data_IF_160137446641
#
_entry.id   IF_160137446641
#
_cell.length_a   1.000
_cell.length_b   1.000
_cell.length_c   1.000
_cell.angle_alpha   90.00
_cell.angle_beta   90.00
_cell.angle_gamma   90.00
#
_symmetry.space_group_name_H-M   'P 1'
#
loop_
_entity.id
_entity.type
_entity.pdbx_description
1 polymer ?
#
# COMPACT_ATOMS: atom_id res chain seq x y z
N UNK A 1 -11.71 -22.41 0.37
CA UNK A 1 -11.75 -22.74 -1.11
C UNK A 1 -12.24 -22.03 -1.64
N UNK A 2 -11.25 -20.75 -1.58
CA UNK A 2 -11.47 -19.36 -2.23
C UNK A 2 -10.48 -19.06 -3.25
N UNK A 3 -9.49 -20.06 -3.91
CA UNK A 3 -8.48 -19.49 -4.06
C UNK A 3 -8.01 -20.58 -5.48
N UNK A 4 -8.50 -21.87 -5.44
CA UNK A 4 -8.37 -22.58 -6.65
C UNK A 4 -8.35 -22.60 -8.21
N UNK A 5 -8.51 -21.49 -8.37
CA UNK A 5 -8.63 -21.33 -9.59
C UNK A 5 -7.70 -20.92 -10.12
N UNK A 6 -6.09 -21.43 -10.91
CA UNK A 6 -5.38 -21.07 -11.98
C UNK A 6 -3.94 -20.22 -11.19
N UNK A 7 -3.70 -19.57 -9.91
CA UNK A 7 -2.55 -19.36 -9.94
C UNK A 7 -1.91 -20.53 -9.17
N UNK A 8 -2.22 -21.27 -8.03
CA UNK A 8 -1.73 -22.51 -7.76
C UNK A 8 -0.92 -22.91 -8.71
N UNK A 9 -1.32 -23.24 -9.80
CA UNK A 9 -0.83 -24.28 -10.58
C UNK A 9 0.06 -23.94 -11.49
N UNK A 10 0.49 -22.69 -11.69
CA UNK A 10 2.16 -22.15 -12.68
C UNK A 10 3.19 -21.56 -12.09
N UNK A 11 3.52 -22.30 -10.86
CA UNK A 11 4.87 -22.41 -10.29
C UNK A 11 5.81 -23.30 -10.63
N UNK A 12 5.78 -23.37 -12.47
CA UNK A 12 6.32 -24.80 -12.71
C UNK A 12 8.10 -24.61 -12.68
N UNK A 13 8.37 -23.53 -12.49
CA UNK A 13 9.63 -23.04 -12.95
C UNK A 13 10.61 -23.35 -11.39
N UNK A 14 11.78 -23.59 -11.35
CA UNK A 14 13.06 -23.25 -10.13
C UNK A 14 13.24 -22.23 -9.64
N UNK A 15 12.86 -22.17 -8.47
CA UNK A 15 13.24 -20.70 -7.64
C UNK A 15 14.45 -20.03 -8.40
N UNK A 16 14.59 -18.67 -8.80
CA UNK A 16 15.99 -18.27 -8.66
C UNK A 16 16.89 -18.19 -7.88
N UNK A 17 16.71 -17.92 -6.57
CA UNK A 17 17.92 -18.85 -5.25
C UNK A 17 16.80 -19.31 -4.41
N UNK A 18 17.00 -19.39 -3.24
CA UNK A 18 16.39 -19.80 -1.68
C UNK A 18 15.76 -18.27 -1.49
N UNK A 19 14.92 -19.05 -1.07
CA UNK A 19 13.97 -17.27 -0.71
C UNK A 19 14.40 -16.95 0.93
N UNK A 20 15.06 -15.47 0.97
CA UNK A 20 14.82 -14.79 2.01
C UNK A 20 14.07 -13.74 2.61
N UNK A 21 13.50 -13.73 3.60
CA UNK A 21 12.55 -12.03 3.78
C UNK A 21 13.29 -11.75 5.14
N UNK A 22 13.61 -10.19 5.04
CA UNK A 22 14.15 -9.46 5.87
C UNK A 22 12.99 -8.23 6.13
N UNK A 23 12.01 -8.80 7.16
CA UNK A 23 11.53 -7.61 7.40
C UNK A 23 11.83 -6.60 8.60
N UNK A 24 12.15 -5.35 8.27
CA UNK A 24 12.68 -4.18 9.35
C UNK A 24 11.61 -4.30 10.92
N UNK A 25 11.95 -4.03 11.19
CA UNK A 25 11.35 -3.85 12.62
C UNK A 25 9.92 -2.98 12.45
N UNK A 26 10.03 -2.02 11.43
CA UNK A 26 8.82 -1.47 10.99
C UNK A 26 7.79 -2.17 10.64
N UNK A 27 7.73 -3.37 9.83
CA UNK A 27 7.00 -4.79 9.06
C UNK A 27 7.39 -5.68 9.74
N UNK A 28 7.27 -5.52 11.01
CA UNK A 28 7.58 -7.29 11.66
C UNK A 28 6.41 -8.05 11.72
N UNK A 29 5.26 -6.70 12.51
CA UNK A 29 3.71 -7.55 11.93
C UNK A 29 3.24 -7.93 10.42
N UNK A 30 3.34 -7.35 9.48
CA UNK A 30 3.31 -7.62 7.93
C UNK A 30 4.17 -8.62 7.70
N UNK A 31 5.53 -8.67 7.83
CA UNK A 31 6.10 -9.77 7.69
C UNK A 31 5.94 -11.31 7.79
N UNK A 32 5.55 -11.58 9.36
CA UNK A 32 5.12 -12.89 9.74
C UNK A 32 3.46 -12.91 8.98
N UNK A 33 2.87 -12.52 8.94
CA UNK A 33 1.48 -12.53 8.22
C UNK A 33 2.37 -13.22 6.80
N UNK A 34 2.77 -12.85 6.13
CA UNK A 34 3.54 -12.99 4.62
C UNK A 34 4.06 -14.06 4.56
N UNK A 35 5.01 -14.59 5.61
CA UNK A 35 5.99 -15.68 6.04
C UNK A 35 4.90 -16.66 6.03
N UNK A 36 3.82 -16.45 6.89
CA UNK A 36 2.89 -17.52 7.03
C UNK A 36 2.19 -18.28 5.65
N UNK A 37 2.24 -17.06 4.75
CA UNK A 37 1.31 -17.69 3.57
C UNK A 37 2.11 -18.35 2.91
N UNK A 38 3.28 -18.15 2.55
CA UNK A 38 4.57 -18.70 1.85
C UNK A 38 4.38 -19.98 2.62
N UNK A 39 4.95 -20.28 3.78
CA UNK A 39 4.90 -21.29 4.23
C UNK A 39 3.99 -22.41 4.05
N UNK A 40 2.74 -21.82 4.41
CA UNK A 40 1.53 -22.81 4.06
C UNK A 40 1.71 -23.27 2.70
N UNK A 41 1.90 -22.45 1.55
CA UNK A 41 1.61 -22.81 0.20
C UNK A 41 2.92 -23.45 -0.37
N UNK A 42 3.84 -23.67 0.33
CA UNK A 42 5.09 -24.10 0.23
C UNK A 42 5.24 -25.86 0.82
N UNK A 43 4.79 -25.83 1.68
CA UNK A 43 4.31 -27.11 2.45
C UNK A 43 3.48 -27.74 1.51
N UNK A 44 2.19 -27.36 1.07
CA UNK A 44 1.11 -27.51 0.42
C UNK A 44 1.69 -28.66 -0.88
N UNK A 45 2.62 -27.49 -1.92
CA UNK A 45 2.70 -27.86 -2.85
C UNK A 45 4.43 -29.16 -2.78
N UNK A 46 4.87 -29.30 -1.87
CA UNK A 46 6.26 -30.13 -1.90
C UNK A 46 5.02 -31.32 -1.65
N UNK A 47 4.03 -31.42 -0.98
CA UNK A 47 2.76 -32.75 -0.76
C UNK A 47 2.11 -33.37 -2.05
N UNK A 48 2.12 -32.27 -3.09
CA UNK A 48 1.71 -32.11 -4.53
C UNK A 48 2.87 -33.16 -5.41
N UNK A 49 4.06 -32.44 -5.15
CA UNK A 49 5.02 -32.73 -5.92
C UNK A 49 6.59 -33.81 -5.80
N UNK A 50 5.69 -35.55 -5.56
CA UNK A 50 6.28 -36.68 -5.16
C UNK A 50 6.56 -36.82 -6.83
N UNK A 51 7.79 -36.75 -6.42
CA UNK A 51 8.94 -37.38 -7.44
C UNK A 51 10.06 -36.37 -8.26
N UNK A 52 9.79 -34.76 -7.84
CA UNK A 52 10.95 -33.78 -8.10
C UNK A 52 12.37 -33.88 -7.46
N UNK A 53 12.92 -33.44 -7.87
CA UNK A 53 14.28 -33.33 -7.36
C UNK A 53 14.00 -32.58 -6.40
N UNK A 54 13.97 -32.65 -4.78
CA UNK A 54 13.52 -32.10 -3.99
C UNK A 54 14.57 -30.94 -3.60
N UNK A 55 14.41 -29.51 -3.71
CA UNK A 55 14.81 -28.55 -4.05
C UNK A 55 15.47 -28.73 -2.26
N UNK A 56 16.21 -28.50 -2.22
CA UNK A 56 17.02 -28.07 -0.41
C UNK A 56 16.27 -26.93 0.19
N UNK A 57 15.66 -26.95 1.20
CA UNK A 57 15.16 -25.79 1.75
C UNK A 57 14.07 -24.88 1.01
N UNK A 58 13.16 -25.79 0.08
CA UNK A 58 12.07 -25.20 -0.45
C UNK A 58 10.83 -24.61 0.48
N UNK A 59 10.39 -26.02 1.23
CA UNK A 59 10.02 -25.88 2.23
C UNK A 59 10.48 -25.39 3.59
N UNK A 60 10.01 -24.66 4.55
CA UNK A 60 10.78 -24.42 5.40
C UNK A 60 9.46 -24.24 6.50
N UNK A 61 9.99 -24.10 7.92
CA UNK A 61 8.95 -23.34 8.95
C UNK A 61 8.76 -21.59 8.97
N UNK A 62 10.14 -21.36 8.52
CA UNK A 62 10.01 -19.62 8.46
C UNK A 62 11.33 -19.54 6.82
N UNK A 63 10.77 -18.79 5.84
CA UNK A 63 11.76 -17.42 5.25
C UNK A 63 12.00 -16.37 5.91
N UNK A 64 11.76 -15.86 7.50
CA UNK A 64 12.03 -14.58 7.64
C UNK A 64 13.53 -14.70 8.40
N UNK A 65 14.33 -13.92 7.76
CA UNK A 65 15.76 -13.53 7.86
C UNK A 65 16.10 -13.20 9.29
N UNK A 66 16.54 -13.04 10.08
CA UNK A 66 16.86 -12.50 11.50
C UNK A 66 18.23 -11.40 10.77
N UNK A 67 17.51 -9.97 10.99
CA UNK A 67 18.65 -9.00 11.16
C UNK A 67 17.94 -7.71 11.96
N UNK A 68 18.50 -6.63 12.55
CA UNK A 68 18.53 -5.77 13.02
C UNK A 68 18.83 -4.60 13.04
N UNK A 69 18.73 -3.27 13.49
CA UNK A 69 19.44 -1.79 13.35
C UNK A 69 19.38 -1.00 14.71
N UNK A 70 20.43 -2.04 15.73
CA UNK A 70 20.51 -1.25 16.78
C UNK A 70 21.45 0.20 16.57
N UNK A 71 20.29 0.91 17.44
CA UNK A 71 20.98 2.29 17.32
C UNK A 71 22.15 2.47 19.13
N UNK A 72 23.12 3.18 18.73
CA UNK A 72 23.93 4.02 19.48
C UNK A 72 22.97 4.80 20.21
N UNK A 73 23.58 5.32 21.78
CA UNK A 73 22.90 6.11 22.51
C UNK A 73 23.24 7.86 21.67
N UNK A 74 24.32 7.98 20.56
CA UNK A 74 24.17 9.35 19.60
C UNK A 74 22.90 9.44 18.58
N UNK A 75 22.35 8.16 18.45
CA UNK A 75 21.28 8.36 17.52
C UNK A 75 21.25 7.31 16.04
N UNK A 76 23.08 7.14 16.01
CA UNK A 76 23.96 6.57 14.67
C UNK A 76 23.48 5.16 15.12
N UNK A 77 23.20 4.46 13.84
CA UNK A 77 22.83 2.83 14.19
C UNK A 77 23.84 1.94 13.04
N UNK A 78 23.46 0.76 13.20
CA UNK A 78 24.50 -0.52 11.81
C UNK A 78 23.49 -1.59 11.93
N UNK A 79 23.30 -1.90 10.38
CA UNK A 79 22.60 -2.91 9.89
C UNK A 79 23.30 -4.45 10.68
N UNK A 80 23.04 -5.18 10.96
CA UNK A 80 23.16 -6.62 11.44
C UNK A 80 22.19 -7.63 10.93
N UNK A 81 22.79 -8.57 10.41
CA UNK A 81 22.25 -10.03 9.64
C UNK A 81 22.79 -11.18 10.20
N UNK A 82 21.74 -11.38 10.80
CA UNK A 82 22.19 -13.02 12.06
C UNK A 82 22.69 -14.68 11.15
N UNK A 83 22.35 -14.01 9.77
CA UNK A 83 21.93 -15.61 8.69
C UNK A 83 22.49 -15.22 7.87
N UNK A 84 23.38 -16.35 7.09
CA UNK A 84 23.65 -16.40 5.58
C UNK A 84 22.55 -15.35 4.91
N UNK A 85 23.08 -14.98 3.71
CA UNK A 85 22.16 -14.75 3.11
C UNK A 85 22.66 -14.70 1.18
N UNK A 86 24.24 -15.66 1.43
CA UNK A 86 24.94 -16.05 0.31
C UNK A 86 24.00 -16.75 -1.03
N UNK A 87 23.71 -15.99 -2.11
CA UNK A 87 23.10 -16.77 -3.05
C UNK A 87 21.33 -16.60 -3.22
N UNK A 88 21.00 -16.43 -2.25
CA UNK A 88 19.36 -16.03 -1.22
C UNK A 88 18.83 -14.95 -2.84
N UNK A 89 17.85 -15.02 -3.26
CA UNK A 89 16.74 -13.90 -3.50
C UNK A 89 15.92 -13.59 -2.57
N UNK A 90 16.72 -12.20 -2.20
CA UNK A 90 16.58 -11.54 -0.91
C UNK A 90 15.46 -10.57 -1.20
N UNK A 91 14.12 -10.45 -0.37
CA UNK A 91 13.09 -9.49 -0.12
C UNK A 91 13.19 -8.78 1.45
N UNK A 92 13.18 -7.31 0.80
CA UNK A 92 13.42 -6.41 1.98
C UNK A 92 12.33 -5.49 2.29
N UNK A 93 11.21 -5.96 3.82
CA UNK A 93 10.03 -5.22 4.13
C UNK A 93 10.22 -4.32 4.50
N UNK A 94 9.76 -2.87 4.37
CA UNK A 94 9.87 -1.74 5.21
C UNK A 94 8.75 -0.98 5.04
N UNK A 95 8.41 -0.17 6.79
CA UNK A 95 7.42 0.64 6.54
C UNK A 95 8.04 2.10 7.31
N UNK A 96 7.93 2.63 6.14
CA UNK A 96 8.79 4.03 6.42
C UNK A 96 7.98 5.41 7.66
N UNK A 97 6.79 4.89 6.94
CA UNK A 97 5.38 5.63 8.16
C UNK A 97 5.18 5.29 8.88
N UNK A 98 6.13 3.87 10.31
CA UNK A 98 5.60 3.70 11.16
C UNK A 98 6.03 4.17 12.27
N UNK A 99 5.24 5.75 12.60
CA UNK A 99 6.16 6.30 13.90
C UNK A 99 5.77 5.67 15.33
N UNK A 100 5.43 4.65 15.22
CA UNK A 100 5.40 4.11 16.39
C UNK A 100 6.86 3.41 17.32
N UNK A 101 7.62 3.08 16.48
CA UNK A 101 8.82 2.65 17.09
C UNK A 101 10.21 4.13 17.28
N UNK A 102 10.59 4.13 18.51
CA UNK A 102 10.68 4.84 19.37
C UNK A 102 12.83 4.41 19.50
N UNK A 103 13.74 5.24 19.67
CA UNK A 103 14.75 4.89 20.25
C UNK A 103 15.33 6.16 21.12
N UNK A 104 16.40 6.32 21.73
CA UNK A 104 17.19 7.24 22.77
C UNK A 104 17.90 7.82 21.62
N UNK A 105 18.41 9.32 21.61
CA UNK A 105 18.63 10.11 21.02
C UNK A 105 19.45 10.59 22.38
N UNK A 106 20.31 10.65 23.06
CA UNK A 106 21.06 11.39 23.68
C UNK A 106 20.22 11.46 25.05
N UNK A 107 19.99 10.71 25.66
CA UNK A 107 18.60 10.26 26.48
C UNK A 107 17.35 10.54 26.57
N UNK A 108 17.08 10.89 25.31
CA UNK A 108 15.83 11.56 25.01
C UNK A 108 14.93 10.52 24.09
N UNK A 109 13.68 10.30 24.17
CA UNK A 109 12.89 9.66 23.34
C UNK A 109 12.55 9.87 22.16
N UNK A 110 13.18 9.44 20.73
CA UNK A 110 12.89 9.72 19.60
C UNK A 110 11.74 9.12 18.95
N UNK A 111 10.88 9.52 18.53
CA UNK A 111 10.20 8.65 17.19
C UNK A 111 10.62 8.74 15.81
N UNK A 112 11.20 7.42 15.56
CA UNK A 112 11.59 7.29 14.47
C UNK A 112 10.39 7.79 12.42
N UNK A 113 11.29 8.52 12.03
CA UNK A 113 10.92 9.47 10.73
C UNK A 113 11.37 8.29 10.10
N UNK A 114 9.97 9.07 8.55
CA UNK A 114 10.25 8.44 7.35
C UNK A 114 11.86 8.19 6.92
N UNK A 115 12.88 8.81 7.44
CA UNK A 115 14.46 9.01 7.07
C UNK A 115 14.79 8.08 7.51
N UNK A 116 14.37 7.36 9.37
CA UNK A 116 15.05 6.74 9.76
C UNK A 116 14.76 5.56 9.22
N UNK A 117 13.71 4.89 8.73
CA UNK A 117 13.42 3.98 8.25
C UNK A 117 13.78 3.56 6.85
N UNK A 118 13.97 4.46 6.13
CA UNK A 118 14.83 4.67 5.08
C UNK A 118 16.33 4.29 5.42
N UNK A 119 16.57 5.42 6.02
CA UNK A 119 18.36 5.08 6.26
C UNK A 119 18.55 3.90 7.00
N UNK A 120 17.58 3.00 8.45
CA UNK A 120 17.77 1.22 8.18
C UNK A 120 17.52 0.74 7.31
N UNK A 121 17.03 1.08 5.89
CA UNK A 121 16.78 0.05 4.89
C UNK A 121 18.27 0.06 4.00
N UNK A 122 18.81 1.28 4.04
CA UNK A 122 19.87 1.04 3.27
C UNK A 122 21.04 0.64 4.10
N UNK A 123 21.05 0.60 5.22
CA UNK A 123 21.76 -0.16 6.83
C UNK A 123 22.26 -1.68 6.57
N UNK A 124 20.80 -2.46 6.29
CA UNK A 124 20.72 -3.63 6.07
C UNK A 124 21.28 -3.86 4.60
N UNK A 125 20.46 -3.06 3.76
CA UNK A 125 21.45 -3.19 1.85
C UNK A 125 22.82 -3.64 2.12
N UNK A 126 23.41 -2.36 2.65
CA UNK A 126 24.81 -2.39 3.22
C UNK A 126 25.60 -4.01 3.61
N UNK A 127 24.65 -4.25 4.80
CA UNK A 127 25.27 -5.37 5.67
C UNK A 127 24.88 -6.65 4.89
N UNK A 128 23.89 -6.87 4.22
CA UNK A 128 24.15 -7.84 2.85
C UNK A 128 25.49 -7.85 2.10
N UNK A 129 26.15 -7.12 1.92
CA UNK A 129 27.36 -6.73 1.30
C UNK A 129 28.00 -7.58 0.00
N UNK A 130 26.81 -7.15 -0.87
CA UNK A 130 26.81 -7.99 -2.68
C UNK A 130 26.67 -9.34 -2.07
N UNK A 131 26.19 -10.40 -1.52
CA UNK A 131 26.17 -11.71 -1.22
C UNK A 131 24.65 -12.44 -1.61
N UNK A 132 23.65 -11.60 -1.58
CA UNK A 132 22.63 -12.12 -2.20
C UNK A 132 22.78 -12.18 -3.72
N UNK A 133 22.28 -13.35 -4.51
CA UNK A 133 21.53 -13.53 -5.83
C UNK A 133 20.88 -11.80 -6.42
N UNK A 134 20.29 -11.57 -5.83
CA UNK A 134 19.45 -10.50 -5.94
C UNK A 134 18.38 -9.39 -4.72
N UNK A 135 18.28 -8.67 -5.20
CA UNK A 135 17.86 -7.42 -3.72
C UNK A 135 16.59 -6.88 -4.26
N UNK A 136 15.08 -7.60 -3.52
CA UNK A 136 14.19 -6.81 -3.95
C UNK A 136 13.13 -5.90 -2.83
N UNK A 137 13.37 -5.04 -2.86
CA UNK A 137 12.60 -4.24 -1.69
C UNK A 137 11.48 -3.71 -2.17
N UNK A 138 10.29 -4.22 -0.97
CA UNK A 138 9.19 -3.91 -0.64
C UNK A 138 8.77 -3.28 0.16
N UNK A 139 8.73 -2.05 -0.33
CA UNK A 139 8.16 -0.82 0.14
C UNK A 139 6.71 0.06 0.46
N UNK A 140 5.48 -0.45 0.71
CA UNK A 140 4.52 -0.27 0.89
C UNK A 140 3.83 1.65 0.45
N UNK A 141 4.32 2.05 1.60
CA UNK A 141 4.34 3.52 1.26
C UNK A 141 5.84 4.21 0.65
N UNK A 142 5.77 4.34 -0.68
CA UNK A 142 7.03 4.61 -1.25
C UNK A 142 7.52 6.23 -0.77
N UNK A 143 8.22 5.78 0.03
CA UNK A 143 9.13 7.23 0.50
C UNK A 143 9.57 8.11 -0.04
N UNK A 144 9.10 9.06 0.22
CA UNK A 144 9.02 11.16 -0.18
C UNK A 144 8.53 10.79 -1.77
N UNK A 145 7.26 9.74 -1.68
CA UNK A 145 6.72 9.96 -3.11
C UNK A 145 5.54 11.33 -3.47
N UNK A 146 5.32 12.18 -2.38
CA UNK A 146 4.65 13.26 -2.51
C UNK A 146 5.78 14.36 -3.39
N UNK A 147 6.94 14.07 -3.39
CA UNK A 147 8.11 14.54 -3.68
C UNK A 147 8.61 14.33 -4.96
N UNK A 148 7.31 13.96 -6.30
CA UNK A 148 7.36 13.42 -7.54
C UNK A 148 8.28 14.40 -8.55
N UNK A 149 7.88 15.57 -8.38
CA UNK A 149 8.11 16.63 -9.38
C UNK A 149 9.13 18.11 -8.71
N UNK A 150 8.88 19.03 -9.28
CA UNK A 150 9.74 20.09 -8.92
C UNK A 150 8.88 20.87 -9.45
N UNK A 151 8.70 22.13 -8.54
CA UNK A 151 7.61 23.46 -8.46
C UNK A 151 8.97 24.76 -8.28
N UNK A 152 9.98 24.92 -9.61
CA UNK A 152 10.79 26.00 -8.99
C UNK A 152 12.23 25.06 -7.96
N UNK A 153 12.38 26.03 -7.53
CA UNK A 153 13.96 25.35 -6.34
C UNK A 153 13.71 24.50 -5.69
N UNK A 154 13.67 23.11 -6.01
CA UNK A 154 12.97 21.94 -4.96
C UNK A 154 14.12 21.09 -4.85
N UNK A 155 13.82 20.34 -4.02
CA UNK A 155 14.70 18.61 -4.26
C UNK A 155 13.88 17.99 -4.85
N UNK A 156 14.32 17.06 -5.31
CA UNK A 156 13.71 15.83 -6.35
C UNK A 156 13.97 14.60 -5.44
N UNK A 157 13.35 14.38 -4.49
CA UNK A 157 13.96 13.19 -3.19
C UNK A 157 13.20 12.02 -3.54
N UNK A 158 12.21 11.76 -3.99
CA UNK A 158 11.83 10.76 -4.27
C UNK A 158 12.75 10.03 -5.42
N UNK A 159 12.91 10.91 -6.42
CA UNK A 159 13.74 10.22 -7.79
C UNK A 159 15.03 9.73 -7.34
N UNK A 160 15.92 10.50 -6.19
CA UNK A 160 17.21 10.73 -5.26
C UNK A 160 17.08 9.15 -4.71
N UNK A 161 16.13 9.38 -4.11
CA UNK A 161 16.28 7.70 -3.20
C UNK A 161 15.99 6.57 -4.36
N UNK A 162 15.59 6.51 -5.34
CA UNK A 162 15.36 5.77 -6.04
C UNK A 162 16.43 4.87 -6.45
N UNK A 163 17.15 6.42 -7.48
CA UNK A 163 18.51 6.04 -7.90
C UNK A 163 19.44 5.85 -6.25
N UNK A 164 19.18 5.90 -5.32
CA UNK A 164 20.19 5.43 -4.36
C UNK A 164 20.26 4.29 -4.24
N UNK A 165 18.91 3.71 -4.03
CA UNK A 165 18.62 2.61 -4.05
C UNK A 165 19.30 1.63 -4.93
N UNK A 166 19.14 1.51 -6.09
CA UNK A 166 19.58 1.02 -7.31
C UNK A 166 20.97 1.46 -7.64
N UNK A 167 21.69 2.34 -6.87
CA UNK A 167 23.19 2.54 -6.69
C UNK A 167 23.58 1.31 -5.36
N UNK A 168 22.98 0.91 -4.95
CA UNK A 168 23.24 0.22 -3.83
C UNK A 168 22.97 -1.63 -3.97
N UNK A 169 22.76 -1.62 -5.14
CA UNK A 169 22.42 -3.32 -6.14
C UNK A 169 20.90 -3.79 -5.74
N UNK A 170 19.76 -2.76 -5.60
CA UNK A 170 18.61 -2.75 -5.62
C UNK A 170 18.18 -3.66 -7.16
N UNK A 171 17.67 -4.22 -7.08
CA UNK A 171 17.29 -4.99 -8.45
C UNK A 171 15.33 -4.59 -9.00
N UNK A 172 15.07 -5.03 -7.96
CA UNK A 172 13.57 -4.37 -7.99
C UNK A 172 12.89 -3.27 -6.71
N UNK A 173 12.16 -2.68 -7.36
CA UNK A 173 11.47 -1.99 -5.68
C UNK A 173 9.95 -2.04 -6.14
N UNK A 174 9.26 -2.48 -5.39
CA UNK A 174 7.74 -2.93 -5.39
C UNK A 174 7.08 -1.67 -4.03
N UNK A 175 6.51 -0.93 -4.67
CA UNK A 175 5.72 -0.49 -3.83
C UNK A 175 3.97 -0.54 -4.06
N UNK A 176 3.16 0.13 -2.93
CA UNK A 176 1.54 0.24 -3.75
C UNK A 176 1.24 1.50 -3.81
N UNK A 177 0.45 1.93 -4.73
CA UNK A 177 -0.06 3.19 -5.20
C UNK A 177 0.31 4.68 -4.83
N UNK A 178 1.83 4.19 -5.43
CA UNK A 178 2.39 5.55 -5.77
C UNK A 178 1.66 6.87 -6.11
N UNK A 179 2.13 7.80 -5.44
CA UNK A 179 1.16 9.03 -5.57
C UNK A 179 1.13 9.99 -7.01
N UNK A 180 2.38 9.29 -7.65
CA UNK A 180 2.75 9.62 -8.96
C UNK A 180 3.20 8.48 -9.83
N UNK A 181 2.93 7.38 -10.71
CA UNK A 181 3.46 6.34 -10.89
C UNK A 181 4.92 6.49 -11.81
N UNK A 182 4.68 8.14 -12.80
CA UNK A 182 5.83 8.20 -13.32
C UNK A 182 7.13 8.47 -12.50
N UNK A 183 7.13 8.41 -11.29
CA UNK A 183 8.47 8.27 -10.20
C UNK A 183 9.49 7.01 -10.91
N UNK A 184 8.72 6.17 -11.74
CA UNK A 184 9.41 4.71 -12.73
C UNK A 184 10.75 5.33 -13.15
N UNK A 185 10.45 6.95 -13.78
CA UNK A 185 11.38 6.84 -15.11
C UNK A 185 12.91 7.60 -14.42
N UNK A 186 12.61 7.72 -13.25
CA UNK A 186 14.10 8.03 -12.67
C UNK A 186 15.43 6.73 -12.80
N UNK A 187 14.33 5.69 -13.06
CA UNK A 187 15.03 4.40 -12.90
C UNK A 187 14.73 3.61 -14.29
N UNK A 188 15.05 3.93 -15.48
CA UNK A 188 14.47 2.90 -16.61
C UNK A 188 15.13 2.19 -16.98
N UNK A 189 16.16 1.42 -16.10
CA UNK A 189 16.40 0.49 -16.46
C UNK A 189 16.55 -0.49 -15.47
N UNK A 190 15.91 -0.60 -14.35
CA UNK A 190 15.26 -1.43 -12.98
C UNK A 190 13.75 -1.73 -13.06
N UNK A 191 13.76 -2.80 -12.08
CA UNK A 191 12.37 -3.29 -11.87
C UNK A 191 11.55 -1.98 -11.43
N UNK A 192 10.54 -1.57 -11.56
CA UNK A 192 9.69 -0.65 -10.25
C UNK A 192 8.24 -0.99 -10.52
N UNK A 193 7.28 -1.96 -9.58
CA UNK A 193 6.41 -2.03 -9.73
C UNK A 193 5.30 -0.86 -8.35
N UNK A 194 4.10 -0.60 -9.33
CA UNK A 194 3.21 -0.01 -8.40
C UNK A 194 1.76 -0.41 -8.23
N UNK A 195 1.42 -1.40 -7.20
CA UNK A 195 0.48 -2.24 -7.40
C UNK A 195 -1.30 -1.34 -6.39
N UNK A 196 -1.91 -1.71 -7.37
CA UNK A 196 -3.97 -0.83 -6.70
C UNK A 196 -3.86 -2.04 -5.81
N UNK A 197 -4.49 -0.93 -4.62
CA UNK A 197 -5.29 -2.40 -4.10
C UNK A 197 -6.69 -2.29 -4.33
N UNK A 198 -7.20 -2.05 -5.42
CA UNK A 198 -8.61 -1.85 -5.78
C UNK A 198 -9.96 -3.30 -5.23
N UNK A 199 -9.07 -4.47 -5.33
CA UNK A 199 -9.84 -5.90 -4.84
C UNK A 199 -9.92 -5.78 -3.85
N UNK A 200 -8.85 -5.49 -2.88
CA UNK A 200 -9.16 -5.79 -1.57
C UNK A 200 -10.04 -4.78 -1.06
N UNK A 201 -10.38 -3.09 -1.94
CA UNK A 201 -11.05 -2.38 -1.42
C UNK A 201 -12.90 -2.85 -1.74
N UNK A 202 -12.63 -3.63 -2.72
CA UNK A 202 -14.13 -3.95 -3.29
C UNK A 202 -14.62 -5.11 -2.31
N UNK A 203 -13.89 -5.82 -2.06
CA UNK A 203 -14.07 -7.10 -0.71
C UNK A 203 -14.41 -6.71 0.56
N UNK A 204 -13.53 -5.23 0.88
CA UNK A 204 -13.54 -4.48 2.04
C UNK A 204 -15.14 -4.13 1.73
N UNK A 205 -15.96 -3.32 0.67
CA UNK A 205 -17.20 -2.51 0.44
C UNK A 205 -18.21 -3.47 0.89
N UNK A 206 -17.96 -4.74 0.04
CA UNK A 206 -18.80 -5.61 0.65
C UNK A 206 -19.20 -6.24 1.88
N UNK A 207 -17.97 -6.41 2.88
CA UNK A 207 -17.92 -6.97 4.10
C UNK A 207 -18.33 -5.82 4.92
N UNK A 208 -18.13 -4.52 4.54
CA UNK A 208 -18.64 -3.26 5.13
C UNK A 208 -20.25 -3.06 4.92
N UNK A 209 -20.78 -3.38 3.49
CA UNK A 209 -22.00 -3.43 3.49
C UNK A 209 -22.31 -3.90 2.47
N UNK A 210 -22.82 -5.61 2.94
CA UNK A 210 -23.37 -6.68 2.00
C UNK A 210 -24.40 -6.20 1.45
N UNK A 211 -25.50 -5.69 1.58
CA UNK A 211 -26.43 -4.68 0.81
C UNK A 211 -26.13 -3.69 -0.67
N UNK A 212 -24.88 -3.36 -0.38
CA UNK A 212 -24.55 -2.41 -1.60
C UNK A 212 -24.97 -3.07 -3.06
N UNK A 213 -25.27 -2.23 -3.31
CA UNK A 213 -25.86 -2.60 -4.98
C UNK A 213 -24.70 -1.38 -5.83
N UNK A 214 -24.19 -2.43 -7.45
CA UNK A 214 -23.17 -2.05 -7.62
C UNK A 214 -23.83 -1.84 -9.11
N UNK A 215 -24.64 -0.54 -9.41
CA UNK A 215 -25.30 -0.14 -10.57
C UNK A 215 -25.23 1.01 -10.61
N UNK A 216 -24.85 1.93 -11.70
CA UNK A 216 -25.40 3.11 -12.17
C UNK A 216 -26.47 3.96 -11.32
N UNK A 217 -27.49 3.32 -10.98
CA UNK A 217 -28.60 4.53 -10.05
C UNK A 217 -28.27 4.27 -8.50
N UNK A 218 -27.63 3.47 -8.09
CA UNK A 218 -27.06 2.94 -6.54
C UNK A 218 -26.31 3.35 -6.30
N UNK A 219 -24.85 3.25 -7.03
CA UNK A 219 -23.39 3.61 -6.44
C UNK A 219 -22.74 4.61 -7.90
N UNK A 220 -22.02 5.46 -7.07
CA UNK A 220 -20.90 6.35 -7.79
C UNK A 220 -19.69 6.40 -6.80
N UNK A 221 -18.18 6.21 -7.65
CA UNK A 221 -16.83 6.15 -7.57
C UNK A 221 -16.75 8.34 -7.59
N UNK A 222 -15.69 8.59 -6.25
CA UNK A 222 -16.17 9.98 -5.94
C UNK A 222 -14.53 10.02 -5.76
N UNK A 223 -13.82 11.24 -6.75
CA UNK A 223 -12.49 11.65 -6.74
C UNK A 223 -12.31 13.05 -5.65
N UNK A 224 -11.75 12.97 -4.89
CA UNK A 224 -11.76 13.89 -3.71
C UNK A 224 -11.13 15.20 -4.51
N UNK A 225 -10.12 15.07 -5.42
CA UNK A 225 -9.67 15.78 -6.44
C UNK A 225 -8.99 15.36 -7.71
N UNK A 226 -8.42 16.35 -8.07
CA UNK A 226 -7.67 16.08 -10.08
C UNK A 226 -6.87 15.03 -9.71
N UNK A 227 -5.79 14.97 -8.72
CA UNK A 227 -4.99 14.05 -7.91
C UNK A 227 -5.59 12.43 -8.32
N UNK A 228 -6.34 12.34 -7.41
CA UNK A 228 -7.23 10.88 -7.17
C UNK A 228 -7.92 10.39 -8.53
N UNK A 229 -8.31 11.34 -9.46
CA UNK A 229 -9.14 10.81 -10.83
C UNK A 229 -8.63 9.49 -11.83
N UNK A 230 -7.69 9.46 -11.65
CA UNK A 230 -6.83 8.16 -12.12
C UNK A 230 -7.67 7.05 -11.76
N UNK A 231 -7.50 6.75 -10.20
CA UNK A 231 -8.14 6.04 -9.32
C UNK A 231 -9.63 5.69 -9.48
N UNK A 232 -10.45 6.79 -9.12
CA UNK A 232 -11.47 6.55 -9.58
C UNK A 232 -12.08 6.40 -10.60
N UNK A 233 -11.49 6.93 -11.87
CA UNK A 233 -12.06 5.77 -12.97
C UNK A 233 -11.33 4.79 -13.17
N UNK A 234 -10.72 4.51 -12.60
CA UNK A 234 -10.20 2.45 -12.45
C UNK A 234 -11.07 1.84 -12.02
N UNK A 235 -11.53 2.20 -10.66
CA UNK A 235 -12.25 1.67 -10.11
C UNK A 235 -13.92 1.94 -10.50
N UNK A 236 -14.38 3.27 -11.12
CA UNK A 236 -15.35 3.05 -11.38
C UNK A 236 -15.45 1.84 -12.91
N UNK A 237 -14.75 1.92 -13.83
CA UNK A 237 -14.64 0.96 -14.86
C UNK A 237 -14.75 0.07 -14.06
N UNK A 238 -13.83 -0.79 -13.55
CA UNK A 238 -14.36 -1.83 -13.43
C UNK A 238 -15.94 -2.51 -12.65
N UNK A 239 -16.50 -1.38 -12.15
CA UNK A 239 -17.39 -1.47 -11.13
C UNK A 239 -18.74 -1.53 -12.17
N UNK A 240 -18.40 -0.94 -13.35
CA UNK A 240 -19.37 -0.60 -14.60
C UNK A 240 -20.72 0.75 -13.56
N UNK A 241 -20.20 1.31 -13.08
CA UNK A 241 -20.36 2.76 -12.17
C UNK A 241 -20.18 4.05 -12.68
N UNK A 242 -20.80 4.56 -12.77
CA UNK A 242 -20.59 6.08 -12.49
C UNK A 242 -19.15 7.22 -11.42
N UNK A 243 -18.59 7.72 -12.37
CA UNK A 243 -17.75 8.48 -11.91
C UNK A 243 -17.95 10.33 -11.29
N UNK A 244 -17.64 10.94 -10.34
CA UNK A 244 -17.52 12.16 -10.08
C UNK A 244 -16.64 12.80 -9.41
N UNK A 245 -16.05 13.63 -9.76
CA UNK A 245 -15.24 14.43 -9.25
C UNK A 245 -15.02 16.22 -8.48
N UNK A 246 -14.53 16.44 -7.43
CA UNK A 246 -14.30 17.66 -6.81
C UNK A 246 -13.27 18.65 -8.09
N UNK A 247 -13.42 19.26 -7.49
CA UNK A 247 -12.35 20.48 -8.40
C UNK A 247 -12.57 21.51 -7.38
N UNK A 248 -11.13 21.73 -7.35
CA UNK A 248 -10.66 23.07 -5.79
C UNK A 248 -10.51 24.18 -6.88
N UNK A 249 -11.62 24.83 -7.31
CA UNK A 249 -11.18 26.08 -8.12
C UNK A 249 -10.35 27.40 -6.87
N UNK A 250 -9.16 27.85 -6.94
CA UNK A 250 -8.56 28.63 -6.82
C UNK A 250 -8.53 30.13 -7.18
N UNK A 251 -8.60 31.17 -6.25
CA UNK A 251 -8.21 32.25 -6.32
C UNK A 251 -6.99 32.55 -6.90
N UNK A 252 -6.34 33.11 -8.26
CA UNK A 252 -5.60 33.23 -8.88
C UNK A 252 -4.94 34.79 -8.48
N UNK A 253 -5.98 35.83 -8.66
CA UNK A 253 -5.95 37.05 -8.37
C UNK A 253 -5.38 37.23 -7.51
N UNK A 254 -5.78 36.54 -5.85
CA UNK A 254 -4.94 36.59 -4.40
C UNK A 254 -4.10 35.80 -3.69
N UNK A 255 -3.35 36.30 -3.26
CA UNK A 255 -2.02 35.18 -2.51
C UNK A 255 -2.17 35.55 -1.15
N UNK A 256 -2.85 34.73 0.11
CA UNK A 256 -2.58 34.63 1.39
C UNK A 256 -2.53 33.56 1.42
N UNK A 257 -1.08 33.79 2.22
CA UNK A 257 0.02 33.00 2.80
C UNK A 257 0.68 32.43 2.12
N UNK A 258 1.14 32.67 0.70
CA UNK A 258 2.24 32.43 0.00
C UNK A 258 1.17 31.23 -0.65
N UNK A 259 -0.27 31.36 -0.32
CA UNK A 259 -1.15 30.40 -1.88
C UNK A 259 -1.93 30.97 -2.03
N UNK A 260 -2.45 30.25 -3.14
CA UNK A 260 -4.03 30.64 -3.56
C UNK A 260 -5.34 30.48 -3.02
N UNK A 261 -5.83 31.10 -2.46
CA UNK A 261 -6.86 30.45 -1.68
C UNK A 261 -7.92 29.66 -2.09
N UNK A 262 -8.44 28.70 -1.65
CA UNK A 262 -9.25 27.91 -2.59
C UNK A 262 -11.03 28.55 -2.48
N UNK A 263 -11.55 28.54 -3.94
CA UNK A 263 -12.92 29.82 -3.62
C UNK A 263 -13.84 28.88 -3.39
N UNK A 264 -13.57 27.80 -4.23
CA UNK A 264 -15.41 26.58 -4.19
C UNK A 264 -14.91 25.34 -4.37
N UNK A 265 -15.55 24.27 -3.94
CA UNK A 265 -15.36 23.22 -4.50
C UNK A 265 -16.72 22.70 -5.00
N UNK A 266 -15.98 22.36 -6.37
CA UNK A 266 -17.51 22.44 -7.52
C UNK A 266 -17.19 20.70 -7.79
N UNK A 267 -18.60 20.25 -7.98
CA UNK A 267 -18.86 19.13 -8.13
C UNK A 267 -18.45 18.99 -9.93
N UNK A 268 -18.14 18.21 -10.56
CA UNK A 268 -18.13 17.39 -11.44
C UNK A 268 -18.97 15.99 -11.90
N UNK A 269 -19.97 15.83 -12.38
CA UNK A 269 -20.51 14.43 -11.93
C UNK A 269 -22.29 14.13 -12.33
N UNK A 270 -22.73 13.34 -12.84
CA UNK A 270 -24.28 13.01 -12.24
C UNK A 270 -24.82 13.58 -10.96
N UNK A 271 -25.91 13.43 -11.04
CA UNK A 271 -26.70 13.61 -9.99
C UNK A 271 -26.36 12.38 -9.23
N UNK A 272 -26.05 12.56 -7.47
CA UNK A 272 -26.02 11.66 -6.53
C UNK A 272 -27.13 11.15 -5.76
N UNK A 273 -28.22 11.98 -6.26
CA UNK A 273 -29.32 12.02 -5.05
C UNK A 273 -29.35 10.48 -4.35
N UNK A 274 -29.46 10.22 -3.40
CA UNK A 274 -29.99 8.69 -2.93
C UNK A 274 -28.88 8.14 -2.98
N UNK A 275 -27.83 8.12 -3.88
CA UNK A 275 -26.75 7.21 -4.51
C UNK A 275 -25.71 6.75 -2.87
N UNK A 276 -25.50 5.61 -3.02
CA UNK A 276 -24.05 5.02 -2.30
C UNK A 276 -22.71 6.07 -3.07
N UNK A 277 -21.82 6.64 -2.29
CA UNK A 277 -21.15 6.96 -2.84
C UNK A 277 -19.85 6.49 -2.38
N UNK A 278 -18.32 6.49 -3.35
CA UNK A 278 -17.07 5.61 -2.44
C UNK A 278 -16.18 6.84 -2.95
N UNK A 279 -15.45 7.35 -1.93
CA UNK A 279 -14.25 8.19 -2.27
C UNK A 279 -13.11 7.34 -2.16
N UNK A 280 -12.55 7.69 -2.99
CA UNK A 280 -11.44 7.01 -3.21
C UNK A 280 -9.78 8.07 -3.48
N UNK A 281 -8.72 7.69 -2.89
CA UNK A 281 -7.77 8.39 -2.99
C UNK A 281 -6.54 7.55 -2.42
N UNK A 282 -5.32 7.97 -2.81
CA UNK A 282 -3.85 6.89 -2.60
C UNK A 282 -3.79 7.29 -0.71
N UNK A 283 -4.34 8.41 -0.06
CA UNK A 283 -3.91 8.65 1.46
C UNK A 283 -4.63 9.84 2.00
N UNK A 284 -5.16 9.05 3.24
CA UNK A 284 -5.50 9.99 4.46
C UNK A 284 -4.29 10.65 4.75
N UNK A 285 -4.25 11.86 4.89
CA UNK A 285 -3.01 12.56 6.06
C UNK A 285 -3.85 13.02 6.91
N UNK A 286 -4.33 14.55 7.05
CA UNK A 286 -4.51 14.66 8.15
C UNK A 286 -6.72 14.14 8.09
N UNK A 287 -6.89 14.67 7.03
CA UNK A 287 -8.22 13.60 7.04
C UNK A 287 -9.04 15.12 6.29
N UNK A 288 -8.44 16.37 6.56
CA UNK A 288 -9.70 17.52 6.18
C UNK A 288 -10.54 17.49 4.66
N UNK A 289 -9.20 16.94 3.73
CA UNK A 289 -10.37 17.16 2.69
C UNK A 289 -11.22 15.92 2.33
N UNK A 290 -10.65 15.26 3.09
CA UNK A 290 -12.01 13.92 3.25
C UNK A 290 -12.82 14.28 3.41
N UNK A 291 -12.96 14.63 4.95
CA UNK A 291 -14.06 15.36 5.71
C UNK A 291 -14.79 16.14 4.91
N UNK A 292 -14.53 16.85 4.04
CA UNK A 292 -15.21 18.22 3.60
C UNK A 292 -15.75 17.74 2.41
N UNK A 293 -15.11 16.61 1.53
CA UNK A 293 -15.39 16.44 0.48
C UNK A 293 -17.05 15.61 0.94
N UNK A 294 -16.48 14.81 1.71
CA UNK A 294 -17.89 14.02 2.60
C UNK A 294 -19.36 15.35 3.11
N UNK A 295 -18.97 16.62 3.78
CA UNK A 295 -19.55 16.84 3.77
C UNK A 295 -20.72 17.70 2.74
N UNK A 296 -19.65 18.07 1.64
CA UNK A 296 -20.50 18.31 0.36
C UNK A 296 -21.16 17.38 -0.62
N UNK A 297 -20.37 15.75 -0.32
CA UNK A 297 -21.61 15.12 -0.84
C UNK A 297 -22.71 14.73 0.47
N UNK A 298 -23.21 15.09 1.60
CA UNK A 298 -24.04 14.88 2.11
C UNK A 298 -25.07 16.29 1.88
N UNK A 299 -24.73 17.31 1.62
CA UNK A 299 -25.43 18.53 0.83
C UNK A 299 -25.94 18.45 -0.16
N UNK A 300 -25.26 17.29 -0.89
CA UNK A 300 -25.93 16.41 -2.08
C UNK A 300 -27.02 15.30 -2.29
N UNK A 301 -27.60 15.15 -0.96
CA UNK A 301 -28.27 13.99 -0.35
C UNK A 301 -27.69 12.78 -1.06
N UNK A 302 -26.05 12.41 -1.04
CA UNK A 302 -25.48 11.20 -1.16
C UNK A 302 -26.01 9.98 0.49
N UNK A 303 -26.93 9.04 0.20
CA UNK A 303 -27.18 8.19 1.11
C UNK A 303 -26.37 7.82 1.81
N UNK A 304 -25.34 7.08 1.73
CA UNK A 304 -24.05 6.20 2.59
C UNK A 304 -22.88 6.94 1.99
N UNK A 305 -21.87 7.37 2.37
CA UNK A 305 -20.72 7.53 2.14
C UNK A 305 -19.65 6.75 2.83
N UNK A 306 -19.07 6.60 1.47
CA UNK A 306 -17.26 5.18 1.86
C UNK A 306 -16.06 6.13 1.59
N UNK A 307 -15.41 6.06 2.45
CA UNK A 307 -14.23 6.89 2.24
C UNK A 307 -12.87 5.65 2.34
N UNK A 308 -12.09 5.44 0.97
CA UNK A 308 -11.24 4.07 0.61
C UNK A 308 -9.98 5.27 0.15
N UNK A 309 -8.94 4.89 0.98
CA UNK A 309 -7.14 4.85 1.06
C UNK A 309 -6.72 4.00 0.96
N UNK A 310 -5.32 4.25 0.29
CA UNK A 310 -4.48 2.50 0.25
C UNK A 310 -3.72 3.11 1.49
N UNK A 311 -2.98 4.44 2.43
CA UNK A 311 -3.12 4.88 3.36
C UNK A 311 -3.53 5.82 4.40
N UNK A 312 -3.71 5.01 5.75
CA UNK A 312 -4.18 6.06 6.86
C UNK A 312 -3.06 6.55 7.52
N UNK A 313 -2.84 7.34 7.08
CA UNK A 313 -1.62 8.30 8.23
C UNK A 313 -2.16 8.86 9.52
N UNK A 314 -3.27 9.15 9.78
CA UNK A 314 -3.96 9.92 10.15
C UNK A 314 -3.57 10.70 11.06
N UNK A 315 -2.29 11.84 10.74
CA UNK A 315 -1.37 12.76 11.17
C UNK A 315 -2.04 13.53 12.06
N UNK A 316 -3.03 14.11 12.41
CA UNK A 316 -3.79 14.70 12.83
C UNK A 316 -4.64 13.80 14.21
N UNK A 317 -4.75 12.67 14.20
CA UNK A 317 -5.12 11.74 14.99
C UNK A 317 -6.66 11.38 14.95
N UNK A 318 -7.34 11.22 15.54
CA UNK A 318 -8.47 10.29 14.53
C UNK A 318 -10.00 10.85 15.47
N UNK A 319 -9.94 12.21 16.39
CA UNK A 319 -10.94 12.62 16.81
C UNK A 319 -11.59 13.46 15.94
N UNK A 320 -11.03 13.51 14.83
CA UNK A 320 -12.01 14.63 13.74
C UNK A 320 -12.83 13.45 12.67
N UNK A 321 -12.33 12.09 12.53
CA UNK A 321 -12.94 11.46 12.32
C UNK A 321 -13.99 10.58 12.63
N UNK A 322 -13.97 10.65 14.22
CA UNK A 322 -14.88 10.44 15.67
C UNK A 322 -16.26 11.13 15.44
N UNK A 323 -16.24 12.40 15.38
CA UNK A 323 -17.01 13.44 15.45
C UNK A 323 -17.65 13.73 14.08
N UNK A 324 -16.78 13.44 12.91
CA UNK A 324 -17.33 13.35 11.79
C UNK A 324 -18.39 12.12 11.30
N UNK A 325 -17.82 10.64 11.92
CA UNK A 325 -19.12 9.87 12.13
C UNK A 325 -20.09 9.92 12.94
N UNK A 326 -19.71 10.63 14.05
CA UNK A 326 -21.25 10.71 15.18
C UNK A 326 -22.17 12.11 14.49
N UNK A 327 -21.61 12.70 13.18
CA UNK A 327 -22.40 13.78 12.56
C UNK A 327 -22.90 12.97 11.44
N UNK A 328 -22.93 11.58 10.98
CA UNK A 328 -23.31 10.97 9.68
C UNK A 328 -22.72 11.44 9.07
N UNK A 329 -21.48 11.99 8.70
CA UNK A 329 -21.19 12.80 7.51
C UNK A 329 -20.64 11.43 6.60
N UNK A 330 -20.20 9.96 6.86
CA UNK A 330 -19.61 9.00 6.04
C UNK A 330 -20.23 7.75 6.77
N UNK A 331 -20.43 6.27 6.44
CA UNK A 331 -20.93 5.26 6.86
C UNK A 331 -19.44 4.40 7.32
N UNK A 332 -18.40 4.36 6.65
CA UNK A 332 -17.22 3.38 6.89
C UNK A 332 -16.12 4.00 6.25
N UNK A 333 -15.02 3.89 6.69
CA UNK A 333 -13.74 4.05 6.18
C UNK A 333 -13.00 3.15 5.73
N UNK A 334 -12.58 2.82 4.78
CA UNK A 334 -11.21 1.53 4.72
C UNK A 334 -10.01 1.90 4.23
N UNK A 335 -9.11 1.43 5.29
CA UNK A 335 -7.69 1.50 5.10
C UNK A 335 -6.56 0.35 4.40
N UNK A 336 -5.77 -0.10 4.78
CA UNK A 336 -4.97 -1.23 3.97
C UNK A 336 -4.21 -1.13 5.01
N UNK A 337 -3.38 -2.34 5.41
CA UNK A 337 -2.54 -3.14 6.47
C UNK A 337 -1.31 -2.38 5.90
N UNK A 338 -0.77 -2.27 4.72
CA UNK A 338 0.51 -1.58 4.49
C UNK A 338 1.47 -1.11 4.69
N UNK A 339 0.97 -0.01 5.92
CA UNK A 339 1.72 0.75 6.97
C UNK A 339 1.01 0.52 8.22
N UNK A 340 1.28 1.14 9.50
CA UNK A 340 1.26 1.02 10.56
C UNK A 340 -0.14 1.48 11.17
N UNK A 341 -0.70 0.30 11.29
CA UNK A 341 -2.41 0.94 12.00
C UNK A 341 -2.35 1.14 13.65
N UNK A 342 -2.60 1.99 14.14
CA UNK A 342 -2.77 2.04 15.46
C UNK A 342 -3.86 1.27 16.12
N UNK A 343 -3.60 0.91 17.14
CA UNK A 343 -4.47 -0.07 17.81
C UNK A 343 -6.08 0.74 18.19
N UNK A 344 -5.75 1.70 18.47
CA UNK A 344 -7.24 2.54 18.58
C UNK A 344 -8.18 2.75 17.36
N UNK A 345 -7.60 2.74 15.90
CA UNK A 345 -8.55 2.78 14.62
C UNK A 345 -8.81 1.23 14.59
N UNK A 346 -8.36 0.38 14.83
CA UNK A 346 -8.79 -1.23 14.44
C UNK A 346 -9.94 -1.32 15.21
N UNK A 347 -10.19 -0.72 16.40
CA UNK A 347 -11.37 -0.82 17.15
C UNK A 347 -12.33 0.23 16.66
N UNK A 348 -12.38 1.46 15.99
CA UNK A 348 -13.44 1.96 15.36
C UNK A 348 -14.16 0.90 14.84
N UNK A 349 -15.93 1.69 15.17
CA UNK A 349 -16.93 0.97 14.37
C UNK A 349 -16.88 1.34 13.33
N UNK A 350 -16.52 2.68 12.80
CA UNK A 350 -16.45 2.94 11.45
C UNK A 350 -15.35 2.06 10.62
N UNK A 351 -14.25 1.73 11.13
CA UNK A 351 -13.05 1.48 10.43
C UNK A 351 -13.09 -0.07 9.66
N UNK A 352 -12.59 -0.07 8.49
CA UNK A 352 -12.15 -1.49 7.87
C UNK A 352 -11.26 -1.88 7.51
N UNK A 353 -10.18 -2.18 8.25
CA UNK A 353 -8.49 -2.90 7.62
C UNK A 353 -8.70 -3.76 6.15
N UNK A 354 -8.13 -3.56 5.37
CA UNK A 354 -8.22 -4.04 4.18
C UNK A 354 -6.66 -4.95 4.33
N UNK A 355 -6.49 -6.19 4.21
CA UNK A 355 -5.53 -6.95 4.38
C UNK A 355 -4.66 -7.57 2.92
N UNK A 356 -3.63 -6.71 3.20
CA UNK A 356 -2.76 -7.38 1.76
C UNK A 356 -1.84 -8.24 2.02
N UNK A 357 -1.37 -8.82 3.04
CA UNK A 357 -0.89 -9.80 3.66
C UNK A 357 -0.27 -11.13 2.43
N UNK A 358 -1.67 -11.30 2.33
CA UNK A 358 -1.60 -12.80 1.26
C UNK A 358 -1.36 -12.13 -0.08
N UNK A 359 -1.77 -10.62 -0.54
CA UNK A 359 -1.02 -10.30 -1.98
C UNK A 359 0.28 -10.35 -2.33
N UNK A 360 0.62 -9.67 -0.70
CA UNK A 360 2.33 -9.63 -1.14
C UNK A 360 2.62 -10.95 -1.11
N UNK A 361 2.72 -11.77 -0.26
CA UNK A 361 2.82 -12.91 -0.15
C UNK A 361 3.11 -13.75 -2.03
N UNK A 362 1.86 -13.56 -2.81
CA UNK A 362 1.87 -13.96 -3.97
C UNK A 362 2.99 -13.69 -4.92
N UNK A 363 3.55 -11.99 -4.69
CA UNK A 363 3.97 -11.00 -5.12
C UNK A 363 5.22 -11.75 -5.45
N UNK A 364 6.10 -12.36 -3.93
CA UNK A 364 7.36 -12.34 -3.55
C UNK A 364 7.49 -13.81 -4.13
N UNK A 365 6.42 -15.14 -3.69
CA UNK A 365 6.40 -16.32 -4.47
C UNK A 365 6.46 -16.28 -5.87
N UNK A 366 5.18 -15.10 -6.29
CA UNK A 366 5.61 -15.59 -8.18
C UNK A 366 6.91 -14.85 -8.84
N UNK A 367 7.79 -13.59 -8.03
CA UNK A 367 8.72 -13.36 -8.41
C UNK A 367 9.83 -13.94 -8.00
N UNK A 368 9.86 -15.05 -7.34
CA UNK A 368 11.06 -15.94 -6.49
C UNK A 368 11.42 -17.29 -7.74
N UNK A 369 10.15 -17.45 -7.80
CA UNK A 369 10.28 -18.15 -9.15
C UNK A 369 10.39 -17.82 -10.81
N UNK A 370 10.59 -16.43 -10.28
CA UNK A 370 11.10 -15.79 -12.37
C UNK A 370 9.58 -15.92 -12.53
N UNK A 371 8.89 -15.90 -12.02
CA UNK A 371 7.15 -15.63 -12.75
C UNK A 371 6.52 -14.35 -13.23
N UNK A 372 6.24 -14.28 -13.99
CA UNK A 372 5.05 -12.67 -14.43
C UNK A 372 4.16 -12.89 -13.42
N UNK A 373 4.04 -11.32 -12.95
CA UNK A 373 3.33 -10.54 -11.70
C UNK A 373 1.81 -10.16 -12.41
N UNK A 374 1.73 -10.27 -13.81
CA UNK A 374 0.86 -9.19 -15.07
C UNK A 374 -0.30 -9.86 -14.40
N UNK A 375 -1.04 -10.69 -13.86
CA UNK A 375 -2.37 -11.07 -13.21
C UNK A 375 -2.57 -10.33 -12.54
N UNK A 376 -1.44 -10.22 -11.45
CA UNK A 376 -1.65 -9.62 -10.04
C UNK A 376 -1.44 -8.09 -10.61
N UNK A 377 -0.91 -7.70 -11.49
CA UNK A 377 -0.95 -6.37 -11.18
C UNK A 377 -2.44 -5.79 -12.04
N UNK A 378 -2.88 -6.92 -13.27
CA UNK A 378 -4.09 -6.54 -13.28
C UNK A 378 -5.51 -7.23 -12.96
N UNK A 379 -6.22 -6.88 -11.55
CA UNK A 379 -7.13 -7.64 -10.51
C UNK A 379 -8.59 -8.27 -11.61
N UNK A 380 -8.54 -7.53 -12.89
CA UNK A 380 -9.69 -7.53 -13.47
C UNK A 380 -10.88 -8.93 -13.10
N UNK A 381 -10.05 -9.96 -13.83
CA UNK A 381 -10.38 -11.58 -13.61
C UNK A 381 -11.09 -11.45 -11.94
N UNK A 382 -10.49 -11.73 -11.86
CA UNK A 382 -10.43 -12.30 -9.70
C UNK A 382 -11.77 -11.00 -9.42
N UNK A 383 -11.74 -9.72 -9.93
CA UNK A 383 -12.82 -8.69 -9.74
C UNK A 383 -14.30 -9.07 -10.01
N UNK A 384 -14.18 -9.73 -11.62
CA UNK A 384 -15.59 -9.67 -12.21
C UNK A 384 -15.56 -11.44 -11.27
N UNK A 385 -14.79 -12.32 -11.33
CA UNK A 385 -15.28 -13.49 -10.57
C UNK A 385 -15.30 -13.39 -9.03
N UNK A 386 -14.85 -12.54 -8.36
CA UNK A 386 -15.83 -11.92 -7.17
C UNK A 386 -17.40 -11.63 -7.06
N UNK A 387 -17.18 -10.54 -8.12
CA UNK A 387 -18.58 -9.59 -8.03
C UNK A 387 -19.37 -10.64 -8.79
N UNK A 388 -19.16 -11.68 -9.56
CA UNK A 388 -20.35 -13.09 -9.67
C UNK A 388 -20.82 -13.18 -8.75
N UNK A 389 -20.39 -13.73 -7.59
CA UNK A 389 -20.46 -14.36 -7.07
C UNK A 389 -21.24 -13.97 -5.83
N UNK A 390 -21.29 -12.42 -5.55
CA UNK A 390 -22.14 -11.24 -5.13
C UNK A 390 -23.10 -10.67 -5.70
N UNK A 391 -23.54 -11.39 -6.92
CA UNK A 391 -24.68 -10.84 -7.94
C UNK A 391 -25.89 -11.40 -6.82
N UNK A 392 -26.61 -10.72 -5.76
CA UNK A 392 -27.76 -10.36 -5.88
C UNK A 392 -28.52 -9.35 -6.09
#
# INVERSE_FOLDING_TARGET
>A
MEFQSGYERNVETIPVGELGIIALKSCETLGKKIDAHIVKWRKEREHEHLGTPELRSYARDSYLIDASVPRFGSGEAKGIINDTVRGDDLYLLVDVCNYSLTYSLCGHTNHMSPDDHFQDLKRIIAAVGGKARRINVIMPFLYESRQHKRNGRESLDCALALQELVSMGVDNIITFDAHDPRVQNAIPLHGFETIQPVYQFIKGLFRAAPDLKRDPEHLMIISPDEGAASRAIYMANILGVDMGMFYKRRDYAHIVNGANPIVAHEFLGADLSGKDVVIIDDMISSGDSMIDVARELKKRKARRIFICATFGLFTNGLERFDRAYEEGLFYSMLTTNLIYQPPQLLEKPYYTSCDLSKYIALVIDTLNHDGSISDLLNPSDRINNFLAKHQN
#
